data_IF_282623830885
#
_entry.id   IF_282623830885
#
_cell.length_a   1.000
_cell.length_b   1.000
_cell.length_c   1.000
_cell.angle_alpha   90.00
_cell.angle_beta   90.00
_cell.angle_gamma   90.00
#
_symmetry.space_group_name_H-M   'P 1'
#
loop_
_entity.id
_entity.type
_entity.pdbx_description
1 polymer ?
#
# COMPACT_ATOMS: atom_id res chain seq x y z
N UNK A 1 -31.14 13.59 32.14
CA UNK A 1 -31.85 12.04 31.55
C UNK A 1 -32.64 12.30 30.06
N UNK A 2 -30.95 12.48 29.48
CA UNK A 2 -31.65 12.08 28.00
C UNK A 2 -30.32 11.13 27.73
N UNK A 3 -29.77 10.25 28.16
CA UNK A 3 -28.10 9.40 27.37
C UNK A 3 -28.59 7.97 27.17
N UNK A 4 -29.66 7.84 28.16
CA UNK A 4 -29.66 6.18 28.12
C UNK A 4 -30.31 5.27 26.81
N UNK A 5 -30.99 6.11 25.91
CA UNK A 5 -31.90 5.53 25.13
C UNK A 5 -31.23 5.20 23.37
N UNK A 6 -29.96 5.18 22.98
CA UNK A 6 -30.07 4.60 21.83
C UNK A 6 -28.99 3.28 22.04
N UNK A 7 -28.44 2.62 22.68
CA UNK A 7 -27.45 1.64 22.89
C UNK A 7 -27.96 0.37 22.37
N UNK A 8 -29.63 0.02 22.60
CA UNK A 8 -30.35 -1.36 22.40
C UNK A 8 -30.65 -1.84 21.41
N UNK A 9 -30.65 -1.42 20.11
CA UNK A 9 -30.48 -1.43 18.80
C UNK A 9 -29.77 -0.64 17.58
N UNK A 10 -28.46 -1.10 17.63
CA UNK A 10 -27.50 -1.20 16.60
C UNK A 10 -27.79 -1.92 15.83
N UNK A 11 -28.16 -1.69 13.85
CA UNK A 11 -28.35 -2.35 12.91
C UNK A 11 -27.04 -1.97 11.83
N UNK A 12 -26.17 -1.79 12.46
CA UNK A 12 -24.76 -2.17 12.12
C UNK A 12 -23.82 -2.60 12.68
N UNK A 13 -23.89 -4.18 12.12
CA UNK A 13 -22.79 -5.22 12.15
C UNK A 13 -21.37 -4.88 11.61
N UNK A 14 -20.65 -5.45 11.83
CA UNK A 14 -18.85 -5.75 11.61
C UNK A 14 -18.80 -7.21 11.45
N UNK A 15 -17.73 -7.58 10.33
CA UNK A 15 -17.66 -8.50 10.29
C UNK A 15 -15.89 -8.89 9.18
N UNK A 16 -14.99 -9.41 9.59
CA UNK A 16 -13.44 -9.51 9.44
C UNK A 16 -13.47 -10.45 8.74
N UNK A 17 -12.66 -11.35 7.25
CA UNK A 17 -12.58 -11.96 6.59
C UNK A 17 -11.47 -12.44 6.65
N UNK A 18 -10.12 -11.56 6.44
CA UNK A 18 -8.22 -11.12 6.69
C UNK A 18 -7.95 -10.51 7.59
N UNK A 19 -7.00 -10.12 7.18
CA UNK A 19 -5.69 -9.54 8.30
C UNK A 19 -5.74 -9.71 9.77
N UNK A 20 -6.76 -10.74 10.06
CA UNK A 20 -6.51 -10.69 11.72
C UNK A 20 -5.17 -10.56 12.30
N UNK A 21 -4.26 -11.47 12.25
CA UNK A 21 -2.61 -11.86 12.36
C UNK A 21 -1.96 -12.02 11.86
N UNK A 22 -1.59 -11.31 10.41
CA UNK A 22 -0.83 -10.90 9.47
C UNK A 22 -0.59 -9.86 9.00
N UNK A 23 0.62 -9.50 8.52
CA UNK A 23 0.87 -8.33 7.84
C UNK A 23 0.83 -8.42 6.49
N UNK A 24 -0.43 -7.59 5.81
CA UNK A 24 -1.47 -7.80 4.70
C UNK A 24 -2.57 -8.47 4.87
N UNK A 25 -3.18 -8.09 3.72
CA UNK A 25 -4.71 -9.26 3.42
C UNK A 25 -5.69 -8.46 4.18
N UNK A 26 -5.57 -7.29 4.53
CA UNK A 26 -6.87 -6.58 5.13
C UNK A 26 -8.55 -6.66 3.98
N UNK A 27 -9.71 -7.11 4.97
CA UNK A 27 -10.42 -7.27 4.30
C UNK A 27 -11.51 -7.28 5.46
N UNK A 28 -12.23 -6.30 6.02
CA UNK A 28 -13.42 -6.54 6.45
C UNK A 28 -14.28 -5.84 6.14
N UNK A 29 -16.00 -5.89 6.49
CA UNK A 29 -17.07 -5.31 5.64
C UNK A 29 -18.06 -4.47 7.33
N UNK A 30 -18.91 -3.75 6.38
CA UNK A 30 -19.54 -2.98 7.56
C UNK A 30 -21.16 -2.87 7.07
N UNK A 31 -22.30 -3.58 7.28
CA UNK A 31 -23.67 -4.06 7.12
C UNK A 31 -24.73 -3.00 8.01
N UNK A 32 -25.06 -2.25 7.25
CA UNK A 32 -26.54 -1.51 7.60
C UNK A 32 -27.60 -2.49 6.89
N UNK A 33 -28.48 -2.68 7.47
CA UNK A 33 -29.60 -3.25 7.17
C UNK A 33 -28.81 -4.51 5.46
N UNK A 34 -29.63 -3.91 4.45
CA UNK A 34 -29.22 -4.80 3.38
C UNK A 34 -27.44 -4.12 2.80
N UNK A 35 -27.55 -2.90 3.25
CA UNK A 35 -26.27 -2.12 2.39
C UNK A 35 -25.19 -2.71 2.90
N UNK A 36 -23.92 -2.81 1.77
CA UNK A 36 -22.40 -3.63 2.54
C UNK A 36 -21.37 -2.97 1.80
N UNK A 37 -20.66 -2.17 3.04
CA UNK A 37 -19.57 -1.45 2.72
C UNK A 37 -18.34 -2.38 2.97
N UNK A 38 -17.35 -3.09 2.33
CA UNK A 38 -16.14 -3.18 2.27
C UNK A 38 -15.03 -2.78 2.24
N UNK A 39 -14.33 -2.49 3.26
CA UNK A 39 -12.71 -1.84 2.78
C UNK A 39 -11.77 -2.80 2.68
N UNK A 40 -10.66 -2.24 2.00
CA UNK A 40 -9.89 -2.72 1.21
C UNK A 40 -10.38 -4.15 0.54
N UNK A 41 -9.02 -5.10 -0.12
CA UNK A 41 -9.34 -6.10 -0.85
C UNK A 41 -8.23 -6.60 -0.96
N UNK A 42 -7.39 -7.02 -0.12
CA UNK A 42 -6.08 -7.33 -0.22
C UNK A 42 -5.41 -8.87 0.12
N UNK A 43 -4.19 -8.85 -0.55
CA UNK A 43 -3.97 -10.08 -0.52
C UNK A 43 -2.66 -10.68 0.78
N UNK A 44 -2.75 -11.83 1.19
CA UNK A 44 -1.54 -12.12 1.73
C UNK A 44 -0.01 -12.77 0.88
N UNK A 45 1.06 -11.90 0.96
CA UNK A 45 1.76 -12.69 0.57
C UNK A 45 2.88 -14.20 1.45
N UNK A 46 2.06 -14.82 0.99
CA UNK A 46 2.19 -16.07 1.52
C UNK A 46 2.97 -16.57 -0.01
N UNK A 47 4.28 -17.66 1.09
CA UNK A 47 4.97 -18.48 -0.18
C UNK A 47 4.24 -19.48 -1.28
N UNK A 48 3.49 -18.81 -1.42
CA UNK A 48 2.15 -19.87 -2.51
C UNK A 48 2.53 -19.84 -4.17
N UNK A 49 3.89 -19.26 -4.16
CA UNK A 49 4.57 -19.96 -5.38
C UNK A 49 4.02 -21.25 -5.92
N UNK A 50 3.95 -21.76 -6.92
CA UNK A 50 3.67 -23.14 -7.14
C UNK A 50 2.03 -23.45 -7.45
N UNK A 51 0.99 -22.41 -6.94
CA UNK A 51 -0.27 -22.74 -6.59
C UNK A 51 -0.81 -22.57 -8.21
N UNK A 52 -0.57 -23.63 -8.44
CA UNK A 52 -1.50 -23.67 -10.18
C UNK A 52 -3.08 -23.41 -9.95
N UNK A 53 -3.84 -22.69 -9.78
CA UNK A 53 -5.32 -22.74 -10.05
C UNK A 53 -5.64 -22.98 -11.17
N UNK A 54 -6.37 -23.37 -11.81
CA UNK A 54 -7.05 -23.95 -12.85
C UNK A 54 -7.62 -23.04 -13.64
N UNK A 55 -7.40 -22.47 -14.78
CA UNK A 55 -7.87 -21.71 -14.98
C UNK A 55 -9.69 -21.19 -15.52
N UNK A 56 -10.47 -22.58 -15.36
CA UNK A 56 -11.52 -22.72 -15.45
C UNK A 56 -12.17 -22.80 -14.03
N UNK A 57 -11.35 -22.91 -13.18
CA UNK A 57 -11.87 -22.83 -11.63
C UNK A 57 -11.39 -22.25 -10.54
N UNK A 58 -10.39 -20.56 -10.83
CA UNK A 58 -9.58 -19.94 -10.37
C UNK A 58 -9.59 -19.68 -9.29
N UNK A 59 -11.15 -19.26 -9.00
CA UNK A 59 -11.36 -18.60 -8.11
C UNK A 59 -11.96 -19.58 -6.99
N UNK A 60 -12.39 -20.41 -7.26
CA UNK A 60 -12.58 -21.55 -5.93
C UNK A 60 -11.49 -22.54 -5.59
N UNK A 61 -10.63 -22.38 -6.59
CA UNK A 61 -8.98 -22.86 -6.80
C UNK A 61 -8.31 -22.18 -5.61
N UNK A 62 -8.62 -20.90 -5.55
CA UNK A 62 -7.79 -20.28 -5.10
C UNK A 62 -8.46 -19.73 -3.34
N UNK A 63 -10.02 -19.98 -3.51
CA UNK A 63 -10.23 -20.01 -2.40
C UNK A 63 -10.33 -21.81 -1.30
N UNK A 64 -10.11 -22.46 -2.01
CA UNK A 64 -10.12 -23.65 -1.53
C UNK A 64 -8.35 -23.55 -1.09
N UNK A 65 -7.67 -23.21 -1.02
CA UNK A 65 -6.32 -23.07 -1.12
C UNK A 65 -6.03 -21.64 -0.17
N UNK A 66 -7.38 -20.86 0.66
CA UNK A 66 -7.63 -19.61 0.96
C UNK A 66 -6.54 -18.33 1.31
N UNK A 67 -5.92 -18.26 -0.17
CA UNK A 67 -5.68 -16.97 -1.01
C UNK A 67 -6.52 -16.37 -0.43
N UNK A 68 -8.08 -16.16 -1.92
CA UNK A 68 -8.73 -15.85 -1.76
C UNK A 68 -9.96 -15.63 -0.54
N UNK A 69 -10.54 -15.02 0.49
CA UNK A 69 -11.52 -15.19 1.16
C UNK A 69 -13.04 -15.68 0.69
N UNK A 70 -13.98 -16.07 1.42
CA UNK A 70 -15.26 -16.50 0.85
C UNK A 70 -16.03 -15.00 1.18
N UNK A 71 -16.39 -14.23 0.18
CA UNK A 71 -17.24 -13.14 0.14
C UNK A 71 -18.42 -13.07 -0.38
N UNK A 72 -19.46 -13.71 -0.09
CA UNK A 72 -20.42 -13.86 -0.85
C UNK A 72 -21.21 -12.45 -1.70
N UNK A 73 -21.03 -12.82 -3.10
CA UNK A 73 -21.99 -11.94 -3.72
C UNK A 73 -21.14 -10.54 -4.43
N UNK A 74 -19.44 -10.91 -3.99
CA UNK A 74 -18.90 -10.12 -4.84
C UNK A 74 -17.81 -10.43 -5.56
N UNK A 75 -17.65 -11.47 -5.44
CA UNK A 75 -16.77 -12.37 -6.57
C UNK A 75 -17.15 -12.45 -8.05
N UNK A 76 -16.27 -12.31 -9.11
CA UNK A 76 -16.62 -12.94 -10.39
C UNK A 76 -17.30 -14.64 -10.18
N UNK A 77 -17.51 -15.37 -9.67
CA UNK A 77 -18.12 -16.27 -9.39
C UNK A 77 -19.53 -16.35 -8.57
N UNK A 78 -19.66 -15.37 -8.35
CA UNK A 78 -20.62 -15.57 -7.24
C UNK A 78 -21.82 -14.39 -8.42
N UNK A 79 -22.91 -14.66 -8.02
CA UNK A 79 -24.30 -14.22 -8.15
C UNK A 79 -23.98 -12.82 -7.44
N UNK A 80 -23.89 -11.65 -8.20
CA UNK A 80 -23.91 -10.22 -7.81
C UNK A 80 -24.71 -9.98 -6.44
N UNK A 81 -24.29 -9.40 -5.38
CA UNK A 81 -24.67 -8.24 -4.28
C UNK A 81 -24.60 -6.69 -4.80
N UNK A 82 -25.92 -6.51 -5.46
CA UNK A 82 -26.26 -4.96 -6.06
C UNK A 82 -25.59 -4.26 -4.87
N UNK A 83 -25.96 -4.23 -3.53
CA UNK A 83 -25.65 -3.40 -2.27
C UNK A 83 -24.09 -3.41 -1.99
N UNK A 84 -23.19 -4.12 -2.41
CA UNK A 84 -21.85 -4.10 -1.85
C UNK A 84 -20.87 -3.19 -2.82
N UNK A 85 -20.51 -2.54 -2.41
CA UNK A 85 -19.67 -1.70 -2.66
C UNK A 85 -17.71 -1.69 -2.00
N UNK A 86 -17.25 -1.78 -2.27
CA UNK A 86 -15.69 -1.47 -2.20
C UNK A 86 -14.59 -0.51 -1.68
N UNK A 87 -14.08 0.00 -1.04
CA UNK A 87 -13.26 1.26 -0.96
C UNK A 87 -11.94 0.90 -0.39
N UNK A 88 -11.31 1.30 -1.08
CA UNK A 88 -9.70 0.76 -1.12
C UNK A 88 -8.86 2.07 -0.52
N UNK A 89 -8.36 1.80 0.59
CA UNK A 89 -7.09 2.71 1.61
C UNK A 89 -5.67 3.12 0.58
N UNK A 90 -5.32 2.28 0.32
CA UNK A 90 -3.93 2.69 -0.76
C UNK A 90 -3.55 1.39 -1.56
N UNK A 91 -2.92 1.76 -2.47
CA UNK A 91 -2.69 0.78 -3.68
C UNK A 91 -1.84 -0.30 -3.36
N UNK A 92 -0.82 -0.88 -2.24
CA UNK A 92 -0.39 -1.66 -1.84
C UNK A 92 -1.31 -2.83 -2.12
N UNK A 93 -0.61 -4.48 -2.93
CA UNK A 93 -1.07 -5.46 -2.89
C UNK A 93 -1.55 -6.02 -1.85
N UNK A 94 -1.00 -5.85 -0.81
CA UNK A 94 -1.68 -6.25 0.36
C UNK A 94 -3.13 -5.59 0.95
N UNK A 95 -3.23 -4.53 0.46
CA UNK A 95 -4.59 -3.70 0.27
C UNK A 95 -5.81 -3.71 -0.93
N UNK A 96 -5.10 -4.24 -2.19
CA UNK A 96 -5.60 -4.27 -3.26
C UNK A 96 -5.55 -5.55 -4.59
N UNK A 97 -4.40 -6.17 -3.96
CA UNK A 97 -4.06 -7.03 -4.77
C UNK A 97 -5.37 -8.50 -5.01
N UNK A 98 -6.30 -8.35 -4.51
CA UNK A 98 -7.27 -9.27 -5.01
C UNK A 98 -8.11 -8.67 -5.84
N UNK A 99 -8.33 -7.53 -6.39
CA UNK A 99 -9.39 -6.80 -7.20
C UNK A 99 -9.80 -7.23 -8.50
N UNK A 100 -8.75 -8.01 -8.88
CA UNK A 100 -8.79 -8.57 -10.02
C UNK A 100 -10.31 -9.83 -9.93
N UNK A 101 -10.38 -10.23 -8.71
CA UNK A 101 -11.53 -11.30 -8.56
C UNK A 101 -12.35 -10.92 -7.90
N UNK A 102 -13.38 -9.58 -8.39
CA UNK A 102 -14.50 -8.70 -7.95
C UNK A 102 -15.08 -8.78 -9.42
N UNK A 103 -16.76 -9.29 -8.82
CA UNK A 103 -17.43 -8.94 -9.92
C UNK A 103 -17.66 -7.38 -10.42
N UNK A 104 -17.42 -7.73 -11.81
CA UNK A 104 -17.39 -5.79 -12.39
C UNK A 104 -18.49 -5.31 -11.85
N UNK A 105 -20.02 -5.43 -11.77
CA UNK A 105 -20.92 -4.89 -11.02
C UNK A 105 -20.78 -4.34 -9.45
N UNK A 106 -19.82 -4.35 -9.11
CA UNK A 106 -19.25 -3.93 -7.67
C UNK A 106 -18.50 -2.51 -7.66
N UNK A 107 -19.23 -1.43 -7.14
CA UNK A 107 -18.03 -0.28 -7.39
C UNK A 107 -17.10 -0.33 -6.81
N UNK A 108 -15.51 0.19 -6.92
CA UNK A 108 -14.78 0.06 -6.42
C UNK A 108 -14.48 1.78 -6.27
N UNK A 109 -14.24 2.05 -4.86
CA UNK A 109 -14.11 3.52 -4.31
C UNK A 109 -12.31 3.68 -3.73
N UNK A 110 -11.63 4.39 -4.41
CA UNK A 110 -10.41 5.45 -3.75
C UNK A 110 -10.20 6.56 -3.29
N UNK A 111 -8.81 7.27 -3.16
CA UNK A 111 -8.85 8.59 -3.48
C UNK A 111 -9.05 8.82 -5.22
N UNK A 112 -8.93 10.06 -5.06
CA UNK A 112 -8.52 10.79 -6.26
C UNK A 112 -7.08 10.42 -6.73
N UNK A 113 -6.35 10.97 -5.83
CA UNK A 113 -4.63 10.18 -6.16
C UNK A 113 -4.90 9.00 -6.39
N UNK A 114 -5.29 8.10 -5.43
CA UNK A 114 -5.03 6.86 -5.65
C UNK A 114 -5.68 6.39 -6.75
N UNK A 115 -6.93 6.73 -7.80
CA UNK A 115 -7.12 6.54 -8.95
C UNK A 115 -6.06 6.88 -9.81
N UNK A 116 -5.61 7.97 -9.99
CA UNK A 116 -4.57 9.00 -10.42
C UNK A 116 -3.44 7.38 -10.47
N UNK A 117 -2.92 7.34 -9.65
CA UNK A 117 -1.75 6.32 -9.36
C UNK A 117 -2.49 5.13 -10.12
N UNK A 118 -3.27 4.47 -9.98
CA UNK A 118 -3.45 3.51 -10.50
C UNK A 118 -3.65 3.00 -11.83
N UNK A 119 -4.62 4.32 -12.61
CA UNK A 119 -4.32 4.11 -13.96
C UNK A 119 -3.23 4.44 -14.42
N UNK A 120 -1.93 4.73 -13.73
CA UNK A 120 -0.85 5.11 -14.18
C UNK A 120 -0.36 3.48 -14.44
N UNK A 121 0.01 2.95 -12.74
CA UNK A 121 0.40 1.61 -12.88
C UNK A 121 -0.44 0.60 -14.08
N UNK A 122 -1.37 0.61 -14.04
CA UNK A 122 -2.48 -0.44 -15.14
C UNK A 122 -1.77 -0.05 -16.43
N UNK A 123 -1.66 0.98 -16.77
CA UNK A 123 -0.60 1.10 -18.10
C UNK A 123 0.54 0.30 -18.16
N UNK A 124 1.14 0.49 -17.08
CA UNK A 124 2.42 -0.27 -16.91
C UNK A 124 2.78 -2.36 -16.62
N UNK A 125 0.99 -2.28 -16.11
CA UNK A 125 0.42 -3.85 -15.97
C UNK A 125 1.39 -3.95 -14.85
N UNK A 126 1.04 -3.03 -13.29
CA UNK A 126 1.78 -3.11 -11.96
C UNK A 126 1.16 -3.62 -11.01
N UNK A 127 -0.44 -3.61 -11.34
CA UNK A 127 -1.24 -4.01 -10.45
C UNK A 127 -2.86 -4.91 -10.95
N UNK A 128 -3.39 -5.13 -9.94
CA UNK A 128 -4.77 -6.10 -10.59
C UNK A 128 -5.45 -5.34 -11.43
N UNK A 129 -5.85 -6.42 -13.02
CA UNK A 129 -6.60 -5.84 -14.02
C UNK A 129 -8.28 -5.70 -13.35
N UNK A 130 -8.21 -4.52 -13.62
CA UNK A 130 -10.01 -4.05 -13.65
C UNK A 130 -10.44 -3.37 -14.61
N UNK A 131 -11.45 -2.90 -15.23
CA UNK A 131 -11.84 -1.79 -15.53
C UNK A 131 -12.20 -0.55 -15.36
N UNK A 132 -10.87 -0.17 -14.98
CA UNK A 132 -10.85 1.37 -14.37
C UNK A 132 -12.08 2.15 -14.82
N UNK A 133 -12.26 2.37 -16.41
CA UNK A 133 -13.22 3.62 -16.71
C UNK A 133 -14.37 3.14 -16.26
N UNK A 134 -15.01 2.32 -16.03
CA UNK A 134 -16.60 1.23 -15.43
C UNK A 134 -17.14 1.26 -13.67
N UNK A 135 -15.54 0.48 -12.96
CA UNK A 135 -15.91 -0.23 -11.69
C UNK A 135 -15.43 0.95 -10.57
N UNK A 136 -14.04 1.83 -10.92
CA UNK A 136 -13.55 2.62 -10.76
C UNK A 136 -13.97 4.18 -10.42
N UNK A 137 -14.39 4.62 -9.15
CA UNK A 137 -14.52 5.93 -8.72
C UNK A 137 -13.54 6.66 -7.82
N UNK A 138 -13.11 7.10 -8.09
CA UNK A 138 -12.13 8.71 -7.49
C UNK A 138 -13.50 9.47 -6.21
N UNK A 139 -12.64 9.57 -5.27
CA UNK A 139 -13.16 10.93 -4.08
C UNK A 139 -12.40 11.56 -3.56
N UNK A 140 -12.47 12.96 -3.70
CA UNK A 140 -11.69 13.99 -3.29
C UNK A 140 -11.40 13.40 -1.89
N UNK A 141 -10.34 14.07 -1.58
CA UNK A 141 -9.78 13.50 0.06
C UNK A 141 -10.48 14.95 1.09
N UNK A 142 -11.31 14.79 2.21
CA UNK A 142 -11.97 15.48 2.94
C UNK A 142 -13.31 16.12 2.45
N UNK A 143 -14.15 15.64 1.73
CA UNK A 143 -15.25 14.83 0.83
C UNK A 143 -16.10 14.11 1.24
N UNK A 144 -17.44 14.15 2.00
CA UNK A 144 -18.19 13.62 2.44
C UNK A 144 -18.68 13.13 0.79
N UNK A 145 -18.34 11.30 0.76
CA UNK A 145 -19.13 10.53 -0.34
C UNK A 145 -19.96 9.42 0.52
N UNK A 146 -21.12 9.73 -0.53
CA UNK A 146 -22.38 9.04 0.08
C UNK A 146 -23.15 7.31 -1.15
N UNK A 147 -22.21 6.47 -0.45
CA UNK A 147 -21.74 5.44 -1.02
C UNK A 147 -22.93 4.04 -1.30
N UNK A 148 -24.01 4.63 -0.12
CA UNK A 148 -25.55 3.77 -0.35
C UNK A 148 -26.55 4.96 0.53
N UNK A 149 -27.90 4.03 0.35
CA UNK A 149 -28.45 5.11 1.33
C UNK A 149 -28.37 5.90 2.72
N UNK A 150 -27.45 4.69 3.49
CA UNK A 150 -27.08 4.87 4.51
C UNK A 150 -25.85 5.13 5.04
N UNK A 151 -24.94 4.59 4.09
CA UNK A 151 -23.77 4.80 4.47
C UNK A 151 -22.78 5.76 3.52
N UNK A 152 -22.09 6.41 4.70
CA UNK A 152 -21.41 7.35 3.73
C UNK A 152 -20.12 7.09 4.20
N UNK A 153 -18.85 7.73 3.01
CA UNK A 153 -17.53 7.62 3.73
C UNK A 153 -16.58 9.08 3.33
N UNK A 154 -15.82 9.25 3.77
CA UNK A 154 -14.79 10.33 3.69
C UNK A 154 -13.44 10.09 3.92
N UNK A 155 -12.67 10.16 2.79
CA UNK A 155 -11.13 10.13 2.84
C UNK A 155 -10.10 11.36 3.42
N UNK A 156 -9.28 10.78 4.16
CA UNK A 156 -8.48 11.48 4.85
C UNK A 156 -6.95 11.07 4.62
N UNK A 157 -6.35 12.08 4.01
CA UNK A 157 -4.91 11.70 3.40
C UNK A 157 -4.22 11.44 4.86
N UNK A 158 -3.04 10.41 4.85
CA UNK A 158 -2.34 9.64 5.87
C UNK A 158 -1.12 9.75 4.94
N UNK A 159 0.30 9.93 5.18
CA UNK A 159 1.68 9.74 5.46
C UNK A 159 1.52 8.30 5.15
N UNK A 160 2.43 7.62 3.85
CA UNK A 160 3.03 6.14 3.38
C UNK A 160 3.63 6.07 2.67
N UNK A 161 4.05 4.82 1.99
CA UNK A 161 5.15 4.97 1.13
C UNK A 161 4.28 4.41 -0.67
N UNK A 162 3.08 5.11 -0.65
CA UNK A 162 2.57 5.13 -1.85
C UNK A 162 1.72 6.54 -1.79
N UNK A 163 1.50 6.78 -3.13
CA UNK A 163 0.59 8.08 -3.07
C UNK A 163 -0.73 7.84 -3.04
N UNK A 164 -1.62 8.63 -2.54
CA UNK A 164 -2.91 8.69 -2.17
C UNK A 164 -3.76 7.70 -1.33
N UNK A 165 -2.20 7.01 -0.02
CA UNK A 165 -3.00 6.44 0.84
C UNK A 165 -3.57 7.61 2.22
N UNK A 166 -4.92 6.66 2.53
CA UNK A 166 -5.80 7.17 2.77
C UNK A 166 -6.48 6.44 4.32
N UNK A 167 -6.78 7.05 5.52
CA UNK A 167 -7.54 6.66 6.87
C UNK A 167 -9.39 6.83 5.90
N UNK A 168 -10.07 6.21 6.49
CA UNK A 168 -11.72 5.83 5.64
C UNK A 168 -12.29 6.06 7.37
N UNK A 169 -12.87 7.34 7.01
CA UNK A 169 -14.18 7.80 8.09
C UNK A 169 -15.36 7.14 7.33
N UNK A 170 -16.04 6.18 8.34
CA UNK A 170 -17.09 5.25 7.49
C UNK A 170 -18.56 5.63 8.55
N UNK A 171 -19.33 6.44 8.40
CA UNK A 171 -20.85 6.91 8.90
C UNK A 171 -21.97 6.32 8.07
N UNK A 172 -22.26 5.35 9.59
CA UNK A 172 -23.96 4.83 9.45
C UNK A 172 -24.94 5.82 10.58
N UNK A 173 -26.40 5.28 10.55
CA UNK A 173 -27.12 6.49 11.39
C UNK A 173 -26.90 6.16 12.47
N UNK A 174 -26.33 4.96 12.79
CA UNK A 174 -26.60 5.55 14.24
C UNK A 174 -24.63 4.32 14.95
N UNK A 175 -23.29 4.67 13.71
CA UNK A 175 -22.01 3.98 14.58
C UNK A 175 -21.21 5.51 13.29
N UNK A 176 -20.07 5.66 13.99
CA UNK A 176 -19.39 6.41 13.71
C UNK A 176 -17.92 5.21 13.65
N UNK A 177 -17.31 4.93 12.28
CA UNK A 177 -16.27 4.23 12.25
C UNK A 177 -14.87 5.18 11.62
N UNK A 178 -13.88 4.91 12.09
CA UNK A 178 -12.35 5.48 11.37
C UNK A 178 -11.54 4.03 11.41
N UNK A 179 -11.02 4.10 10.37
CA UNK A 179 -10.20 2.63 9.75
C UNK A 179 -8.85 3.61 9.02
N UNK A 180 -7.58 3.31 9.74
CA UNK A 180 -6.24 4.02 9.76
C UNK A 180 -6.17 3.63 7.96
N UNK A 181 -5.72 2.60 7.76
CA UNK A 181 -5.62 2.25 6.51
C UNK A 181 -4.16 1.42 7.09
N UNK A 182 -2.89 2.01 6.24
CA UNK A 182 -2.11 1.84 6.94
C UNK A 182 -0.95 3.41 7.15
N UNK A 183 -0.36 3.62 8.32
CA UNK A 183 0.04 4.67 8.65
C UNK A 183 1.52 5.22 8.78
N UNK A 184 2.21 6.17 8.03
CA UNK A 184 3.58 6.46 9.20
C UNK A 184 3.41 7.66 9.64
N UNK A 185 4.68 8.08 10.53
CA UNK A 185 4.43 9.15 11.12
C UNK A 185 5.97 9.92 11.54
N UNK A 186 6.16 10.70 10.92
CA UNK A 186 7.67 11.46 10.80
C UNK A 186 7.64 13.19 11.56
N UNK A 187 8.42 13.71 11.97
CA UNK A 187 8.46 15.09 12.84
C UNK A 187 7.95 16.36 11.49
N UNK A 188 8.27 15.95 10.62
CA UNK A 188 7.73 16.91 9.03
C UNK A 188 6.09 16.72 8.77
N UNK A 189 5.16 15.48 9.46
CA UNK A 189 4.03 14.68 9.07
C UNK A 189 2.76 15.80 9.13
N UNK A 190 2.19 16.32 8.25
CA UNK A 190 0.95 17.24 9.24
C UNK A 190 -0.11 16.57 8.57
N UNK A 191 0.11 15.37 7.91
CA UNK A 191 -1.55 15.14 7.54
C UNK A 191 -2.27 13.53 8.34
N UNK A 192 -1.04 13.20 8.44
CA UNK A 192 -1.44 11.82 9.87
C UNK A 192 -1.49 12.19 10.96
N UNK A 193 -0.30 13.44 11.10
CA UNK A 193 -0.58 13.92 12.65
C UNK A 193 -2.02 14.82 13.25
N UNK A 194 -2.54 15.05 12.16
CA UNK A 194 -3.75 15.83 12.22
C UNK A 194 -5.16 14.94 11.80
N UNK A 195 -4.85 13.73 11.75
CA UNK A 195 -6.01 12.53 11.41
C UNK A 195 -7.08 12.66 13.15
N UNK A 196 -6.78 12.45 13.79
CA UNK A 196 -7.66 12.55 15.43
C UNK A 196 -8.14 13.96 15.40
N UNK A 197 -7.72 15.09 14.79
CA UNK A 197 -8.37 16.51 14.89
C UNK A 197 -9.71 16.24 13.77
N UNK A 198 -9.58 16.17 13.02
CA UNK A 198 -10.18 16.06 11.19
C UNK A 198 -11.42 14.73 11.35
N UNK A 199 -10.78 13.69 11.42
CA UNK A 199 -11.56 12.63 11.71
C UNK A 199 -12.82 12.71 12.87
N UNK A 200 -12.21 13.17 13.83
CA UNK A 200 -12.75 13.30 15.33
C UNK A 200 -12.89 12.18 16.19
N UNK A 201 -14.21 12.15 17.25
CA UNK A 201 -13.91 10.73 18.13
C UNK A 201 -14.90 9.75 16.95
N UNK A 202 -14.16 8.31 16.81
CA UNK A 202 -15.38 7.91 16.94
C UNK A 202 -15.61 6.71 17.59
N UNK A 203 -16.81 5.92 17.09
CA UNK A 203 -17.49 4.72 18.30
C UNK A 203 -16.45 3.63 18.18
N UNK A 204 -15.73 3.53 16.81
CA UNK A 204 -14.72 2.10 16.58
C UNK A 204 -14.17 2.75 15.80
N UNK A 205 -13.05 2.33 16.56
CA UNK A 205 -11.56 2.93 15.96
C UNK A 205 -10.69 1.26 14.84
N UNK A 206 -10.52 0.82 13.82
CA UNK A 206 -9.84 0.00 13.15
C UNK A 206 -8.45 0.64 12.69
N UNK A 207 -7.31 -0.24 13.54
CA UNK A 207 -5.95 0.28 13.16
C UNK A 207 -4.80 -0.85 13.04
N UNK A 208 -3.61 -0.52 12.17
CA UNK A 208 -2.93 -1.29 11.58
C UNK A 208 -1.86 -1.44 13.00
N UNK A 209 -1.30 -2.99 12.87
CA UNK A 209 -0.22 -2.70 13.95
C UNK A 209 0.59 -3.71 13.70
N UNK A 210 1.49 -3.44 12.60
CA UNK A 210 2.55 -4.17 11.89
C UNK A 210 3.56 -3.81 12.59
N UNK A 211 3.93 -2.69 13.16
CA UNK A 211 5.13 -2.33 14.23
C UNK A 211 4.99 -3.01 15.70
N UNK A 212 3.90 -2.93 16.01
CA UNK A 212 3.47 -3.25 17.44
C UNK A 212 3.94 -4.28 17.96
N UNK A 213 5.06 -4.52 19.08
CA UNK A 213 5.69 -5.59 19.65
C UNK A 213 5.55 -5.16 21.19
N UNK A 214 6.42 -6.13 21.47
CA UNK A 214 6.40 -6.42 23.34
C UNK A 214 7.14 -5.88 23.74
N UNK A 215 8.25 -4.56 23.08
CA UNK A 215 9.18 -3.49 24.21
C UNK A 215 8.35 -2.24 23.51
N UNK A 216 8.34 -1.58 23.57
CA UNK A 216 8.10 -0.07 23.47
C UNK A 216 8.89 0.41 23.83
N UNK A 217 10.06 0.95 22.75
CA UNK A 217 11.48 1.89 22.92
C UNK A 217 11.21 3.35 23.75
N UNK A 218 11.82 3.88 24.43
CA UNK A 218 11.80 5.25 24.78
C UNK A 218 12.60 6.06 24.41
N UNK A 219 13.08 5.39 23.07
CA UNK A 219 13.62 6.35 21.75
C UNK A 219 12.86 7.68 20.99
N UNK A 220 13.28 8.40 20.48
CA UNK A 220 12.60 9.55 19.48
C UNK A 220 11.63 8.38 18.70
N UNK A 221 10.43 8.59 18.74
CA UNK A 221 9.59 8.11 18.10
C UNK A 221 9.33 8.16 16.52
N UNK A 222 9.88 8.95 15.93
CA UNK A 222 9.65 9.30 14.96
C UNK A 222 10.61 8.65 14.08
N UNK A 223 9.78 7.67 13.14
CA UNK A 223 10.61 7.89 11.89
C UNK A 223 11.48 9.01 10.55
N UNK A 224 12.24 8.87 10.42
CA UNK A 224 12.66 10.29 9.83
C UNK A 224 12.13 10.01 8.57
N UNK A 225 11.64 11.55 8.00
CA UNK A 225 11.31 11.44 6.23
C UNK A 225 12.29 10.74 5.51
N UNK A 226 11.84 10.10 4.22
CA UNK A 226 12.09 9.47 3.42
C UNK A 226 13.56 10.26 2.82
N UNK A 227 13.44 11.49 1.85
CA UNK A 227 14.35 12.77 2.39
C UNK A 227 15.42 12.43 2.86
N UNK A 228 15.26 12.95 4.11
CA UNK A 228 16.27 13.28 5.23
C UNK A 228 16.57 11.72 5.48
N UNK A 229 16.04 10.66 5.09
CA UNK A 229 17.26 9.57 5.40
C UNK A 229 18.02 9.06 4.07
N UNK A 230 17.32 8.73 3.56
CA UNK A 230 17.93 8.24 1.39
C UNK A 230 18.80 9.25 1.08
N UNK A 231 18.70 10.63 0.95
CA UNK A 231 19.58 11.83 0.02
C UNK A 231 21.00 11.78 0.90
N UNK A 232 21.23 11.69 2.29
CA UNK A 232 22.60 11.70 2.95
C UNK A 232 23.40 10.25 2.73
N UNK A 233 22.71 9.01 2.87
CA UNK A 233 23.02 7.44 2.69
C UNK A 233 23.31 7.53 0.93
N UNK A 234 22.85 8.05 -0.09
CA UNK A 234 22.99 7.47 -1.19
C UNK A 234 24.21 8.51 -1.88
N UNK A 235 24.03 9.71 -1.03
CA UNK A 235 25.31 10.69 -0.77
C UNK A 235 26.51 10.33 -0.48
N UNK A 236 27.25 9.26 0.36
CA UNK A 236 27.86 8.61 0.97
C UNK A 236 28.82 7.49 0.12
N UNK A 237 27.68 7.06 -1.13
CA UNK A 237 28.35 5.92 -1.58
C UNK A 237 28.89 6.47 -2.73
N UNK A 238 30.58 5.45 -2.87
CA UNK A 238 30.94 6.09 -3.84
C UNK A 238 31.50 5.37 -4.82
N UNK A 239 30.93 4.34 -5.03
CA UNK A 239 31.08 3.52 -5.97
C UNK A 239 29.83 3.33 -7.18
N UNK A 240 29.66 3.24 -8.34
CA UNK A 240 28.47 3.43 -9.18
C UNK A 240 27.63 2.18 -8.58
N UNK A 241 26.21 2.99 -8.86
CA UNK A 241 24.81 2.82 -8.32
C UNK A 241 23.65 2.07 -9.06
N UNK A 242 23.68 0.41 -8.91
CA UNK A 242 22.38 0.13 -9.37
C UNK A 242 21.62 0.16 -8.11
N UNK A 243 20.04 0.27 -8.77
CA UNK A 243 19.29 0.49 -7.75
C UNK A 243 17.89 0.09 -8.35
N UNK A 244 17.30 -0.93 -7.21
CA UNK A 244 15.79 -1.32 -7.79
C UNK A 244 14.62 -0.62 -6.34
N UNK A 245 13.67 -0.33 -7.07
CA UNK A 245 12.30 1.10 -6.20
C UNK A 245 11.44 -0.18 -6.84
N UNK A 246 9.90 0.83 -5.71
CA UNK A 246 8.71 0.55 -5.92
C UNK A 246 7.89 1.49 -6.92
N UNK A 247 7.17 0.82 -7.72
CA UNK A 247 6.39 1.83 -8.95
C UNK A 247 5.89 2.56 -8.30
N UNK A 248 5.32 2.38 -6.97
CA UNK A 248 3.96 3.08 -6.19
C UNK A 248 4.36 4.18 -5.47
N UNK A 249 5.98 4.42 -5.05
CA UNK A 249 6.52 5.83 -4.29
C UNK A 249 7.27 6.24 -5.37
N UNK A 250 5.92 7.28 -5.85
CA UNK A 250 6.61 8.43 -6.50
C UNK A 250 7.35 9.29 -6.14
N UNK A 251 7.41 9.42 -4.64
CA UNK A 251 8.05 10.86 -4.44
C UNK A 251 9.98 10.15 -3.91
N UNK A 252 9.43 8.52 -4.07
CA UNK A 252 10.98 7.83 -4.11
C UNK A 252 11.85 8.45 -5.20
N UNK A 253 10.94 8.66 -6.19
CA UNK A 253 11.80 8.77 -7.60
C UNK A 253 12.04 9.96 -7.71
N UNK A 254 11.47 11.11 -7.04
CA UNK A 254 11.95 12.62 -6.60
C UNK A 254 13.30 12.49 -6.18
N UNK A 255 13.35 11.56 -4.57
CA UNK A 255 14.30 11.32 -3.99
C UNK A 255 15.41 11.06 -4.70
N UNK A 256 15.38 9.98 -5.31
CA UNK A 256 16.48 8.89 -6.17
C UNK A 256 16.90 10.03 -7.14
N UNK A 257 16.13 10.52 -8.13
CA UNK A 257 16.42 11.99 -8.95
C UNK A 257 17.35 13.17 -8.34
N UNK A 258 16.84 13.49 -7.53
CA UNK A 258 17.39 14.73 -6.63
C UNK A 258 18.93 14.21 -5.88
N UNK A 259 19.21 13.44 -5.33
CA UNK A 259 20.56 12.77 -4.90
C UNK A 259 21.40 12.71 -6.03
N UNK A 260 20.91 11.60 -7.49
CA UNK A 260 21.69 11.93 -8.74
C UNK A 260 22.24 13.24 -9.22
N UNK A 261 21.25 14.03 -8.62
CA UNK A 261 21.55 15.84 -9.34
C UNK A 261 22.56 16.44 -8.44
N UNK A 262 22.79 15.74 -7.21
CA UNK A 262 23.49 16.27 -6.09
C UNK A 262 24.94 15.73 -6.16
N UNK A 263 25.10 14.13 -6.39
CA UNK A 263 26.55 13.89 -6.90
C UNK A 263 26.58 14.20 -8.45
N UNK A 264 26.01 15.04 -9.43
CA UNK A 264 26.26 15.32 -11.02
C UNK A 264 26.14 14.00 -11.26
N UNK A 265 25.27 13.08 -11.44
CA UNK A 265 25.16 11.80 -12.09
C UNK A 265 24.00 11.97 -12.90
N UNK A 266 24.00 11.12 -13.86
CA UNK A 266 22.71 11.03 -15.12
C UNK A 266 22.24 9.75 -14.22
N UNK A 267 21.02 9.98 -13.97
CA UNK A 267 20.27 8.44 -13.21
C UNK A 267 19.49 7.49 -15.15
N UNK A 268 19.37 7.05 -15.20
CA UNK A 268 18.77 5.77 -16.07
C UNK A 268 17.74 5.17 -15.04
N UNK A 269 16.55 5.43 -15.65
CA UNK A 269 15.36 4.24 -15.80
C UNK A 269 15.21 3.11 -16.66
N UNK A 270 14.26 2.30 -16.29
CA UNK A 270 13.33 1.66 -17.07
C UNK A 270 12.53 2.28 -17.61
N UNK A 271 11.85 2.14 -18.92
CA UNK A 271 11.09 2.37 -19.54
C UNK A 271 9.77 2.78 -18.49
N UNK A 272 8.98 1.61 -18.12
CA UNK A 272 7.98 2.20 -17.21
C UNK A 272 7.86 3.17 -15.67
N UNK A 273 9.09 3.03 -15.27
CA UNK A 273 9.22 3.95 -14.54
C UNK A 273 9.62 5.79 -14.82
N UNK A 274 10.30 5.65 -16.39
CA UNK A 274 10.55 6.61 -17.08
C UNK A 274 9.02 7.65 -17.15
N UNK A 275 8.10 6.26 -17.60
CA UNK A 275 6.37 6.61 -18.04
C UNK A 275 6.29 7.49 -16.60
N UNK A 276 6.09 6.79 -15.57
CA UNK A 276 5.81 7.17 -14.15
C UNK A 276 6.24 8.54 -14.03
N UNK A 277 7.51 9.07 -14.03
CA UNK A 277 8.72 10.31 -14.46
C UNK A 277 8.04 11.52 -15.18
N UNK A 278 6.87 11.40 -16.00
CA UNK A 278 6.62 11.85 -16.98
C UNK A 278 5.20 12.65 -17.04
N UNK A 279 4.43 11.05 -16.24
CA UNK A 279 3.03 11.11 -15.62
C UNK A 279 2.45 12.40 -14.59
N UNK A 280 3.60 12.19 -13.84
CA UNK A 280 4.10 13.12 -12.55
C UNK A 280 3.97 14.01 -13.12
N UNK A 281 5.11 14.47 -13.68
CA UNK A 281 5.79 16.07 -14.48
C UNK A 281 6.14 16.02 -13.52
N UNK A 282 7.67 15.13 -12.88
CA UNK A 282 8.52 15.56 -11.91
C UNK A 282 9.86 16.18 -13.02
N UNK A 283 10.42 16.75 -12.34
CA UNK A 283 11.66 17.68 -12.58
C UNK A 283 13.14 16.44 -12.90
N UNK A 284 13.19 16.25 -14.04
CA UNK A 284 13.95 15.18 -14.37
C UNK A 284 15.12 15.47 -15.40
N UNK A 285 15.91 16.81 -15.56
CA UNK A 285 16.51 17.40 -16.68
C UNK A 285 18.05 16.27 -16.74
N UNK A 286 18.18 15.45 -15.79
CA UNK A 286 19.59 14.19 -15.45
C UNK A 286 18.91 13.03 -16.11
N UNK A 287 17.46 12.63 -16.53
CA UNK A 287 17.00 11.19 -16.59
C UNK A 287 17.10 11.04 -18.08
N UNK A 288 17.67 9.55 -18.07
CA UNK A 288 17.29 8.94 -19.19
C UNK A 288 16.19 7.56 -19.02
N UNK A 289 16.01 7.47 -19.96
CA UNK A 289 15.13 5.63 -20.00
C UNK A 289 16.01 5.13 -20.73
N UNK A 290 16.21 3.88 -20.54
CA UNK A 290 16.63 2.50 -21.29
C UNK A 290 15.90 2.47 -22.00
N UNK A 291 16.28 1.72 -23.56
CA UNK A 291 16.27 0.91 -24.35
C UNK A 291 17.00 -0.20 -25.20
N UNK A 292 16.48 -0.89 -24.42
CA UNK A 292 16.73 -2.13 -24.89
C UNK A 292 16.10 -3.77 -25.04
N UNK A 293 15.54 -3.07 -26.15
CA UNK A 293 14.72 -4.33 -27.16
C UNK A 293 13.55 -4.50 -26.31
N UNK A 294 12.89 -3.78 -25.03
CA UNK A 294 11.89 -4.31 -24.75
C UNK A 294 10.73 -3.52 -25.30
N UNK A 295 9.24 -4.54 -25.42
CA UNK A 295 8.02 -3.87 -25.71
C UNK A 295 8.01 -2.20 -24.72
N UNK A 296 8.06 -1.18 -25.65
CA UNK A 296 7.30 -0.33 -24.62
C UNK A 296 6.60 0.19 -25.40
N UNK A 297 6.03 -0.33 -26.58
CA UNK A 297 4.77 0.21 -27.13
C UNK A 297 3.75 0.70 -27.06
N UNK A 298 3.24 0.57 -25.39
CA UNK A 298 2.13 1.02 -24.49
C UNK A 298 2.49 2.41 -23.72
N UNK A 299 4.29 2.99 -23.81
CA UNK A 299 4.29 3.96 -23.05
C UNK A 299 5.33 4.91 -24.00
N UNK A 300 5.70 4.17 -24.72
CA UNK A 300 6.61 5.04 -25.82
C UNK A 300 6.43 6.20 -25.96
N UNK A 301 4.91 7.15 -26.72
CA UNK A 301 4.10 7.79 -26.85
C UNK A 301 3.79 8.77 -25.63
N UNK A 302 4.01 8.55 -24.99
CA UNK A 302 3.61 8.57 -23.70
C UNK A 302 4.95 9.88 -22.67
N UNK A 303 5.96 9.27 -23.13
CA UNK A 303 7.69 9.65 -22.85
C UNK A 303 8.16 10.80 -23.63
N UNK A 304 8.06 12.00 -23.27
CA UNK A 304 8.13 13.19 -24.04
C UNK A 304 9.53 13.95 -23.89
N UNK A 305 9.60 14.59 -22.48
CA UNK A 305 10.61 15.30 -21.88
C UNK A 305 11.87 14.43 -21.78
N UNK A 306 12.03 13.41 -21.72
CA UNK A 306 12.79 11.96 -21.18
C UNK A 306 13.57 11.73 -22.53
N UNK A 307 14.56 11.79 -22.32
CA UNK A 307 15.47 10.91 -23.77
C UNK A 307 16.10 9.44 -23.58
N UNK A 308 15.51 8.75 -24.46
CA UNK A 308 16.47 7.37 -24.22
C UNK A 308 18.05 7.51 -24.20
N UNK A 309 18.25 6.16 -23.67
CA UNK A 309 19.70 5.82 -23.56
C UNK A 309 19.73 3.87 -24.07
N UNK A 310 20.74 3.64 -25.10
CA UNK A 310 21.04 2.53 -25.09
C UNK A 310 22.01 1.97 -23.94
N UNK A 311 21.94 0.52 -23.71
CA UNK A 311 22.65 0.17 -23.31
C UNK A 311 24.12 -0.29 -23.30
N UNK A 312 24.93 -0.16 -24.35
CA UNK A 312 25.92 0.28 -25.21
C UNK A 312 26.32 1.45 -24.47
N UNK A 313 25.76 2.63 -24.49
CA UNK A 313 26.12 3.87 -24.09
C UNK A 313 25.95 3.70 -22.62
N UNK A 314 25.23 3.14 -22.06
CA UNK A 314 25.25 3.09 -20.71
C UNK A 314 26.92 2.36 -20.05
N UNK A 315 26.95 1.64 -20.45
CA UNK A 315 28.38 0.75 -20.60
C UNK A 315 29.52 1.84 -20.84
N UNK A 316 29.39 2.68 -21.82
CA UNK A 316 30.48 3.44 -22.24
C UNK A 316 30.95 4.03 -20.99
N UNK A 317 29.95 4.84 -20.63
CA UNK A 317 29.79 5.79 -19.35
C UNK A 317 29.54 5.42 -17.71
N UNK A 318 29.43 4.05 -17.46
CA UNK A 318 28.88 3.39 -16.03
C UNK A 318 29.15 4.19 -15.16
N UNK A 319 30.40 4.54 -15.37
CA UNK A 319 31.38 5.50 -13.66
C UNK A 319 30.41 6.55 -13.55
N UNK A 320 29.97 7.08 -13.91
CA UNK A 320 28.83 8.60 -14.27
C UNK A 320 27.79 7.89 -13.97
N UNK A 321 27.08 6.99 -14.11
CA UNK A 321 25.50 6.89 -14.17
C UNK A 321 25.07 5.93 -12.99
N UNK A 322 23.93 6.08 -12.47
CA UNK A 322 23.23 5.12 -11.43
C UNK A 322 22.16 4.73 -12.33
N UNK A 323 22.30 3.63 -12.06
CA UNK A 323 20.87 2.70 -13.52
C UNK A 323 19.79 1.92 -12.84
N UNK A 324 18.64 1.79 -12.85
CA UNK A 324 17.42 1.00 -12.68
C UNK A 324 17.89 -0.61 -12.93
N UNK A 325 18.32 -1.38 -11.84
CA UNK A 325 17.87 -2.66 -12.31
C UNK A 325 16.79 -3.69 -11.36
N UNK A 326 15.10 -3.58 -12.03
CA UNK A 326 14.52 -4.65 -11.30
C UNK A 326 15.09 -5.47 -11.34
N UNK A 327 14.51 -6.49 -10.43
CA UNK A 327 14.39 -8.13 -10.80
C UNK A 327 14.18 -8.75 -12.21
N UNK A 328 13.56 -8.27 -12.86
CA UNK A 328 13.04 -8.73 -13.76
C UNK A 328 14.61 -8.47 -15.38
N UNK A 329 14.76 -7.37 -15.06
CA UNK A 329 15.93 -7.05 -15.81
C UNK A 329 17.15 -6.95 -15.49
N UNK A 330 17.36 -7.99 -14.00
CA UNK A 330 18.44 -8.56 -13.93
C UNK A 330 19.84 -8.55 -14.53
N UNK A 331 19.60 -9.18 -15.56
CA UNK A 331 20.58 -10.31 -16.48
C UNK A 331 21.01 -9.35 -17.09
N UNK A 332 19.91 -7.85 -17.83
CA UNK A 332 21.03 -6.64 -18.41
C UNK A 332 22.69 -6.36 -17.68
N UNK A 333 22.43 -6.62 -16.59
CA UNK A 333 23.94 -6.26 -15.54
C UNK A 333 25.07 -7.44 -16.18
N UNK A 334 24.60 -8.48 -16.67
CA UNK A 334 25.73 -8.84 -17.10
C UNK A 334 26.71 -8.33 -18.07
N UNK A 335 25.74 -7.63 -18.84
CA UNK A 335 26.84 -6.67 -19.31
C UNK A 335 27.35 -5.54 -19.48
N UNK A 336 27.91 -5.24 -18.45
CA UNK A 336 27.26 -3.99 -17.28
C UNK A 336 28.97 -4.16 -16.72
N UNK A 337 29.75 -3.16 -16.29
CA UNK A 337 31.04 -3.49 -15.87
C UNK A 337 30.76 -2.93 -14.06
N UNK A 338 29.83 -4.01 -13.64
CA UNK A 338 29.43 -3.57 -12.49
C UNK A 338 30.05 -4.42 -11.16
N UNK A 339 30.99 -4.82 -11.54
CA UNK A 339 32.25 -5.28 -10.58
C UNK A 339 32.77 -4.58 -9.71
N UNK A 340 32.52 -4.48 -8.31
CA UNK A 340 32.82 -3.40 -7.65
C UNK A 340 31.07 -2.27 -7.10
N UNK A 341 30.50 -2.29 -8.02
CA UNK A 341 29.40 -1.14 -7.57
C UNK A 341 28.36 -1.71 -6.69
N UNK A 342 27.71 -0.40 -5.85
CA UNK A 342 26.46 -1.42 -4.91
C UNK A 342 25.20 -1.48 -5.86
N UNK A 343 24.67 -2.11 -5.12
CA UNK A 343 22.96 -2.42 -5.53
C UNK A 343 22.73 -1.76 -4.16
N UNK A 344 21.22 -1.47 -4.69
CA UNK A 344 20.52 -0.19 -3.70
C UNK A 344 19.31 -0.90 -3.78
N UNK A 345 18.88 -1.76 -2.98
CA UNK A 345 17.63 -2.16 -2.95
C UNK A 345 16.88 -1.15 -2.06
N UNK A 346 15.64 0.04 -2.88
CA UNK A 346 14.96 0.43 -2.28
C UNK A 346 13.25 0.45 -2.39
N UNK A 347 13.00 -0.54 -1.43
CA UNK A 347 11.49 -1.50 -1.92
C UNK A 347 10.97 -1.74 -3.17
N UNK A 348 12.45 -2.24 -3.96
CA UNK A 348 12.04 -2.73 -5.14
C UNK A 348 11.22 -4.60 -5.02
N UNK A 349 10.52 -4.99 -6.05
CA UNK A 349 10.18 -6.30 -5.96
C UNK A 349 11.43 -7.28 -6.30
N UNK A 350 11.90 -8.54 -5.39
CA UNK A 350 11.69 -8.98 -4.82
C UNK A 350 11.64 -8.27 -2.95
N UNK A 351 10.11 -8.07 -2.23
CA UNK A 351 10.53 -6.89 -1.22
C UNK A 351 11.24 -7.40 0.26
N UNK A 352 11.82 -8.79 0.11
CA UNK A 352 12.54 -9.01 1.34
C UNK A 352 12.32 -10.79 1.35
N UNK A 353 12.75 -11.44 2.51
CA UNK A 353 13.12 -13.11 2.39
C UNK A 353 11.63 -13.88 2.70
N UNK A 354 10.65 -13.12 2.47
CA UNK A 354 9.24 -13.76 2.62
C UNK A 354 8.87 -14.57 1.30
N UNK A 355 9.78 -13.09 0.05
CA UNK A 355 9.50 -13.51 -1.51
C UNK A 355 10.76 -14.95 -1.96
N UNK A 356 10.42 -15.80 -2.85
CA UNK A 356 11.65 -16.80 -3.07
C UNK A 356 12.49 -16.34 -3.95
N UNK A 357 12.11 -14.98 -4.47
CA UNK A 357 13.25 -14.92 -5.76
C UNK A 357 14.10 -13.69 -4.67
N UNK A 358 13.86 -13.81 -3.87
CA UNK A 358 14.82 -12.91 -3.17
C UNK A 358 16.04 -13.17 -2.93
N UNK A 359 16.08 -14.14 -2.50
CA UNK A 359 17.18 -15.25 -2.63
C UNK A 359 17.98 -15.39 -3.82
N UNK A 360 17.48 -15.88 -4.95
CA UNK A 360 17.77 -15.87 -6.23
C UNK A 360 18.55 -14.27 -6.08
N UNK A 361 17.78 -13.11 -6.16
CA UNK A 361 18.56 -11.43 -6.33
C UNK A 361 19.62 -11.56 -5.46
N UNK A 362 19.93 -11.98 -4.38
CA UNK A 362 20.84 -11.83 -3.25
C UNK A 362 22.20 -12.71 -4.28
N UNK A 363 21.94 -13.84 -4.28
CA UNK A 363 22.93 -14.65 -5.34
C UNK A 363 23.58 -14.23 -6.41
N UNK A 364 22.38 -13.69 -7.48
CA UNK A 364 22.94 -12.55 -8.72
C UNK A 364 24.08 -11.55 -8.36
N UNK A 365 23.45 -10.78 -7.17
CA UNK A 365 24.29 -9.57 -6.93
C UNK A 365 25.83 -9.82 -6.42
N UNK A 366 25.60 -10.94 -5.60
CA UNK A 366 26.52 -11.98 -4.97
C UNK A 366 27.65 -12.35 -6.09
N UNK A 367 27.42 -13.12 -7.05
CA UNK A 367 27.59 -13.80 -8.50
C UNK A 367 28.68 -12.74 -9.37
N UNK A 368 27.87 -11.44 -9.32
CA UNK A 368 28.26 -10.09 -10.01
C UNK A 368 29.47 -8.92 -9.29
N UNK A 369 29.61 -9.71 -8.04
CA UNK A 369 30.75 -9.00 -7.60
C UNK A 369 30.17 -7.87 -6.49
N UNK A 370 28.77 -7.51 -6.65
CA UNK A 370 28.40 -6.29 -6.06
C UNK A 370 28.31 -6.47 -4.57
N UNK A 371 28.24 -4.71 -3.74
CA UNK A 371 28.01 -4.96 -2.69
C UNK A 371 26.55 -4.49 -2.61
N UNK A 372 25.79 -5.78 -1.75
CA UNK A 372 24.04 -5.04 -1.56
C UNK A 372 23.90 -4.48 -0.27
N UNK A 373 23.22 -3.14 -0.58
CA UNK A 373 22.81 -2.54 0.60
C UNK A 373 20.79 -1.95 0.31
N UNK A 374 20.45 -2.69 1.38
CA UNK A 374 19.23 -2.70 1.85
C UNK A 374 18.91 -0.70 2.13
N UNK A 375 18.59 0.45 1.03
CA UNK A 375 18.06 1.55 1.70
C UNK A 375 16.44 2.09 1.10
N UNK A 376 15.88 1.91 2.29
CA UNK A 376 14.40 2.43 2.47
C UNK A 376 14.65 2.69 3.84
N UNK A 377 12.87 3.68 3.91
CA UNK A 377 12.05 3.81 4.85
C UNK A 377 11.10 3.15 5.21
N UNK A 378 10.88 2.09 6.09
CA UNK A 378 9.46 1.94 6.21
C UNK A 378 8.06 2.70 5.66
N UNK A 379 7.13 2.19 5.46
CA UNK A 379 5.61 2.81 5.25
C UNK A 379 4.93 3.02 6.57
N UNK A 380 5.01 1.75 7.53
CA UNK A 380 4.74 1.68 8.99
C UNK A 380 5.23 2.66 10.11
N UNK A 381 4.17 3.24 10.47
CA UNK A 381 4.48 4.12 11.39
C UNK A 381 4.99 3.03 12.95
N UNK A 382 6.03 3.71 14.16
CA UNK A 382 6.68 3.23 14.79
C UNK A 382 5.59 2.34 15.79
N UNK A 383 5.65 1.65 16.79
CA UNK A 383 4.64 0.73 18.00
C UNK A 383 4.41 2.16 18.82
N UNK A 384 5.41 3.54 19.48
CA UNK A 384 4.84 4.34 20.05
C UNK A 384 4.00 5.29 18.97
N UNK A 385 3.81 5.12 17.87
CA UNK A 385 2.64 5.95 17.32
C UNK A 385 1.78 5.91 16.86
N UNK A 386 1.88 4.33 16.54
CA UNK A 386 0.07 3.26 16.64
C UNK A 386 -0.24 3.65 17.62
N UNK A 387 0.67 3.67 18.77
CA UNK A 387 -0.11 3.64 20.46
C UNK A 387 -0.69 5.39 20.44
N UNK A 388 -0.10 6.23 20.32
CA UNK A 388 -0.30 7.74 20.39
C UNK A 388 -1.50 7.48 19.59
N UNK A 389 -1.83 7.06 18.01
CA UNK A 389 -2.75 7.50 17.25
C UNK A 389 -4.13 6.95 17.85
N UNK A 390 -3.94 5.58 18.42
CA UNK A 390 -4.97 5.16 19.17
C UNK A 390 -5.45 5.76 20.15
N UNK A 391 -4.83 6.09 21.14
CA UNK A 391 -4.87 6.87 22.28
C UNK A 391 -5.68 8.32 21.86
N UNK A 392 -5.00 9.22 20.69
CA UNK A 392 -5.21 10.67 20.52
C UNK A 392 -6.86 10.76 19.99
N UNK A 393 -7.07 9.39 18.85
CA UNK A 393 -8.52 9.04 18.33
C UNK A 393 -9.79 8.97 19.36
N UNK A 394 -9.54 8.51 20.74
CA UNK A 394 -10.14 8.43 21.57
C UNK A 394 -11.45 7.80 21.17
N UNK A 395 -11.32 6.57 20.79
CA UNK A 395 -12.21 5.73 20.07
C UNK A 395 -12.89 4.57 21.52
N UNK A 396 -14.16 4.53 21.06
CA UNK A 396 -15.35 3.46 22.61
C UNK A 396 -14.22 2.10 22.27
N UNK A 397 -14.05 1.68 20.78
CA UNK A 397 -13.83 0.10 20.67
C UNK A 397 -12.46 0.50 19.87
N UNK A 398 -11.41 -0.21 19.87
CA UNK A 398 -10.36 -0.42 19.21
C UNK A 398 -10.07 -1.68 18.80
N UNK A 399 -10.06 -1.67 17.63
CA UNK A 399 -9.82 -2.96 16.85
C UNK A 399 -8.38 -3.32 15.73
N UNK A 400 -7.62 -3.47 16.95
CA UNK A 400 -5.97 -3.62 16.08
C UNK A 400 -5.82 -5.53 15.26
N UNK A 401 -5.63 -4.83 14.10
CA UNK A 401 -5.34 -5.35 12.92
C UNK A 401 -4.21 -5.01 12.29
N UNK A 402 -3.63 -5.86 10.75
CA UNK A 402 -2.79 -6.10 10.04
C UNK A 402 -1.40 -5.89 10.78
N UNK A 403 -0.89 -7.24 11.28
CA UNK A 403 0.32 -7.08 12.30
C UNK A 403 -0.13 -8.54 12.78
N UNK A 404 1.09 -9.29 13.18
CA UNK A 404 1.27 -10.58 13.90
C UNK A 404 1.07 -10.35 15.49
N UNK A 405 1.04 -8.95 16.14
CA UNK A 405 0.70 -9.51 17.63
C UNK A 405 -0.62 -8.40 18.02
N UNK A 406 -1.78 -8.17 17.54
CA UNK A 406 -2.98 -7.10 17.64
C UNK A 406 -3.32 -7.14 18.99
N UNK A 407 -2.91 -8.35 19.48
CA UNK A 407 -3.17 -8.50 21.29
C UNK A 407 -2.46 -7.04 22.16
N UNK A 408 -1.24 -6.86 21.63
CA UNK A 408 -0.22 -5.77 22.53
C UNK A 408 -0.91 -4.09 22.11
N UNK A 409 -1.43 -4.02 21.61
CA UNK A 409 -1.80 -2.85 21.57
C UNK A 409 -3.12 -2.18 22.62
N UNK A 410 -2.82 -1.85 23.46
CA UNK A 410 -3.88 -1.63 24.90
C UNK A 410 -3.21 0.15 25.07
N UNK A 411 -4.81 0.37 25.46
CA UNK A 411 -4.81 1.78 26.07
C UNK A 411 -6.07 2.09 27.25
N UNK A 412 -6.41 3.28 27.14
CA UNK A 412 -7.71 3.49 27.47
C UNK A 412 -8.96 3.53 27.03
N UNK A 413 -8.94 3.01 25.81
CA UNK A 413 -9.96 2.06 24.92
C UNK A 413 -10.07 0.62 25.15
N UNK A 414 -11.68 0.18 25.56
CA UNK A 414 -11.90 -1.01 24.99
C UNK A 414 -11.10 -1.66 24.16
N UNK A 415 -10.03 -2.81 23.45
CA UNK A 415 -9.35 -3.57 22.80
C UNK A 415 -10.24 -4.60 22.61
N UNK A 416 -10.69 -4.81 21.35
CA UNK A 416 -11.53 -5.83 20.68
C UNK A 416 -10.55 -6.50 19.77
N UNK A 417 -10.52 -8.01 19.88
CA UNK A 417 -10.14 -8.63 19.28
C UNK A 417 -11.18 -9.80 18.04
N UNK A 418 -10.77 -9.60 16.87
CA UNK A 418 -12.32 -10.20 16.36
C UNK A 418 -11.86 -11.56 15.74
N UNK A 419 -13.03 -12.57 15.90
CA UNK A 419 -12.77 -13.77 15.10
C UNK A 419 -13.20 -13.48 13.85
N UNK A 420 -12.20 -14.53 12.31
CA UNK A 420 -12.46 -14.65 11.19
C UNK A 420 -14.17 -15.13 11.28
N UNK A 421 -14.46 -14.21 9.72
CA UNK A 421 -16.18 -14.30 9.27
C UNK A 421 -17.08 -14.44 10.43
N UNK A 422 -16.76 -13.87 11.77
CA UNK A 422 -18.13 -13.81 12.79
C UNK A 422 -18.09 -12.45 12.50
N UNK A 423 -20.01 -12.03 12.67
CA UNK A 423 -20.82 -11.19 12.82
C UNK A 423 -21.04 -11.10 13.64
N UNK A 424 -20.08 -9.06 14.29
CA UNK A 424 -20.65 -8.51 15.38
C UNK A 424 -21.40 -7.20 15.21
N UNK A 425 -22.98 -7.04 16.21
CA UNK A 425 -23.59 -6.19 16.27
C UNK A 425 -22.27 -5.03 16.76
N UNK A 426 -22.95 -3.81 16.24
CA UNK A 426 -21.93 -3.07 17.36
C UNK A 426 -22.08 -2.12 18.31
N UNK A 427 -23.67 -2.11 18.56
CA UNK A 427 -23.90 -2.59 20.00
C UNK A 427 -23.16 -3.27 21.20
N UNK A 428 -23.40 -4.65 20.53
CA UNK A 428 -22.57 -5.39 21.21
C UNK A 428 -21.00 -5.01 21.56
N UNK A 429 -20.79 -4.34 20.53
CA UNK A 429 -18.89 -3.98 21.15
C UNK A 429 -19.27 -3.04 21.80
N UNK A 430 -19.79 -2.15 22.36
CA UNK A 430 -20.00 -1.48 23.05
C UNK A 430 -20.98 -1.08 24.27
N UNK A 431 -21.28 -2.65 24.22
CA UNK A 431 -21.57 -2.49 25.82
C UNK A 431 -20.76 -3.15 26.80
N UNK A 432 -19.65 -3.49 26.09
CA UNK A 432 -18.35 -3.83 27.28
C UNK A 432 -17.90 -3.00 27.80
N UNK A 433 -17.91 -1.84 28.04
CA UNK A 433 -18.01 -0.20 28.33
C UNK A 433 -18.71 -0.51 30.02
N UNK A 434 -18.35 -1.86 31.18
CA UNK A 434 -18.79 -1.32 32.57
C UNK A 434 -17.42 -1.48 33.00
#
# INVERSE_FOLDING_TARGET
>A
MMIEKTIENSATTIQFYAGLKTIGGTIFEIKYKEERFIADFGMVFQNKEGVQARPQSMISDLQALGVIPMISGVLKSDEVDKNATIAISHLHLDHMGLLQYVHPDVPIIMSEESKTLYEHLHTIEEEPNVNVGQQVKSVPFHQPFQVSQHIQIEFFPVNHDVLGASAIKITTPDTKIVYTGDIRLHEKDVDTANLPKIAGSPDVLIIETTNVQEEFLDVNPFIPSEADALIPALLEIESPIIFNIYHRNVKRLEILIEAARQKEKMIVFEPETAYLIESFNLDAPHVRYLIDGQDTSKIANQIQRIQPITLDEVRDRFSSVWFQSSYHLINTLLELPVEGATYVHSNGVPLGSFDPMYADLLERIQTLGMEFVVLGVSGHAAAEQIKWMADALQAKVTIPLHGFTPELLKGPYQTFLPEKNKIYPISSLLQGMK
#
